data_IF_132670073649
#
_entry.id   IF_132670073649
#
_cell.length_a   1.000
_cell.length_b   1.000
_cell.length_c   1.000
_cell.angle_alpha   90.00
_cell.angle_beta   90.00
_cell.angle_gamma   90.00
#
_symmetry.space_group_name_H-M   'P 1'
#
loop_
_entity.id
_entity.type
_entity.pdbx_description
1 polymer ?
#
# COMPACT_ATOMS: atom_id res chain seq x y z
N UNK A 1 7.83 0.16 6.80
CA UNK A 1 8.77 0.26 7.97
C UNK A 1 9.71 1.47 7.67
N UNK A 2 9.91 2.30 8.72
CA UNK A 2 10.66 3.28 8.98
C UNK A 2 12.02 2.97 10.13
N UNK A 3 12.89 3.34 9.69
CA UNK A 3 14.04 2.57 10.11
C UNK A 3 14.21 3.40 11.66
N UNK A 4 13.68 3.58 12.62
CA UNK A 4 13.21 4.36 13.66
C UNK A 4 13.16 2.67 14.23
N UNK A 5 13.13 2.57 15.69
CA UNK A 5 13.82 1.59 15.94
C UNK A 5 12.21 1.30 16.76
N UNK A 6 11.79 2.15 17.04
CA UNK A 6 10.47 2.09 17.54
C UNK A 6 8.98 1.92 16.33
N UNK A 7 8.74 2.44 15.34
CA UNK A 7 8.50 1.60 14.45
C UNK A 7 7.92 0.46 14.19
N UNK A 8 8.46 -0.86 14.72
CA UNK A 8 8.23 -2.06 14.15
C UNK A 8 7.16 -2.14 15.58
N UNK A 9 7.97 -1.65 16.53
CA UNK A 9 7.35 -2.35 18.21
C UNK A 9 6.03 -1.15 18.18
N UNK A 10 5.29 -0.49 17.42
CA UNK A 10 4.32 0.41 17.45
C UNK A 10 3.34 -0.48 16.34
N UNK A 11 3.72 -0.74 15.31
CA UNK A 11 3.15 -1.41 14.38
C UNK A 11 2.62 -2.84 14.74
N UNK A 12 3.46 -3.82 15.58
CA UNK A 12 2.94 -4.93 15.81
C UNK A 12 2.14 -4.92 17.12
N UNK A 13 2.08 -3.51 17.93
CA UNK A 13 1.14 -3.07 18.89
C UNK A 13 -0.02 -2.53 18.60
N UNK A 14 -0.34 -2.03 17.08
CA UNK A 14 -1.44 -1.74 16.54
C UNK A 14 -1.97 -3.09 15.57
N UNK A 15 -1.43 -4.12 15.37
CA UNK A 15 -1.82 -5.36 14.60
C UNK A 15 -1.77 -4.73 12.96
N UNK A 16 -0.82 -4.31 12.75
CA UNK A 16 -0.76 -3.99 11.31
C UNK A 16 0.61 -4.37 10.54
N UNK A 17 0.60 -4.10 8.99
CA UNK A 17 1.65 -4.62 8.15
C UNK A 17 2.06 -3.18 7.53
N UNK A 18 2.94 -2.92 7.68
CA UNK A 18 3.52 -1.26 6.89
C UNK A 18 3.53 -1.80 5.02
N UNK A 19 2.64 -0.63 4.30
CA UNK A 19 2.27 -0.74 3.06
C UNK A 19 3.44 -0.98 2.39
N UNK A 20 4.62 -0.38 2.53
CA UNK A 20 6.13 -0.14 2.14
C UNK A 20 7.24 -0.58 2.78
N UNK A 21 8.58 -1.19 2.45
CA UNK A 21 9.81 -1.28 3.51
C UNK A 21 10.81 -0.55 2.65
N UNK A 22 10.92 0.68 3.04
CA UNK A 22 12.74 0.92 1.93
C UNK A 22 13.13 1.59 2.83
N UNK A 23 13.56 1.41 4.11
CA UNK A 23 14.19 2.08 5.18
C UNK A 23 14.32 3.61 5.12
N UNK A 24 13.04 4.49 5.36
CA UNK A 24 13.24 5.59 5.30
C UNK A 24 13.24 6.02 6.35
N UNK A 25 13.53 6.96 6.92
CA UNK A 25 13.60 7.72 8.64
C UNK A 25 13.71 9.25 8.27
N UNK A 26 13.18 10.05 7.55
CA UNK A 26 12.84 11.54 7.43
C UNK A 26 11.69 11.67 8.32
N UNK A 27 10.72 11.12 8.30
CA UNK A 27 9.93 11.61 9.24
C UNK A 27 8.56 12.89 8.36
N UNK A 28 7.86 13.67 9.49
CA UNK A 28 7.24 14.43 8.52
C UNK A 28 6.01 13.96 7.51
N UNK A 29 5.74 12.47 7.84
CA UNK A 29 4.65 12.33 6.89
C UNK A 29 5.28 11.78 5.57
N UNK A 30 6.16 11.74 5.09
CA UNK A 30 7.08 11.62 3.83
C UNK A 30 6.44 10.06 3.09
N UNK A 31 6.72 9.13 4.37
CA UNK A 31 6.35 7.68 3.87
C UNK A 31 4.72 7.56 3.48
N UNK A 32 4.11 8.55 4.15
CA UNK A 32 2.95 8.60 4.29
C UNK A 32 1.91 9.19 2.61
N UNK A 33 3.27 10.03 2.50
CA UNK A 33 2.88 10.70 1.50
C UNK A 33 3.12 9.89 -0.11
N UNK A 34 4.08 8.89 0.15
CA UNK A 34 4.33 8.12 -0.98
C UNK A 34 3.64 7.28 -1.03
N UNK A 35 3.42 6.10 0.40
CA UNK A 35 2.09 5.45 -0.12
C UNK A 35 0.94 5.35 -0.30
N UNK A 36 0.27 7.21 0.11
CA UNK A 36 -0.93 7.60 -1.36
C UNK A 36 -1.14 7.19 -2.82
N UNK A 37 0.48 6.99 -3.58
CA UNK A 37 0.48 6.54 -4.74
C UNK A 37 -0.08 5.11 -4.87
N UNK A 38 0.02 4.08 -3.89
CA UNK A 38 -0.36 2.60 -4.16
C UNK A 38 -1.90 2.60 -3.50
N UNK A 39 -2.19 3.60 -2.72
CA UNK A 39 -3.98 3.51 -1.78
C UNK A 39 -4.50 3.83 -3.28
N UNK A 40 -3.95 5.02 -4.40
CA UNK A 40 -4.48 5.29 -5.49
C UNK A 40 -4.82 4.42 -6.74
N UNK A 41 -3.26 3.82 -6.57
CA UNK A 41 -3.39 2.75 -7.47
C UNK A 41 -4.37 1.11 -7.42
N UNK A 42 -4.57 0.75 -5.83
CA UNK A 42 -5.49 0.55 -5.69
C UNK A 42 -6.64 0.38 -5.74
N UNK A 43 -7.46 1.83 -5.75
CA UNK A 43 -8.84 2.26 -6.04
C UNK A 43 -9.10 2.46 -7.38
N UNK A 44 -8.06 2.58 -8.57
CA UNK A 44 -8.02 2.52 -9.58
C UNK A 44 -8.46 1.27 -10.35
N UNK A 45 -7.65 0.06 -9.47
CA UNK A 45 -7.86 -1.26 -10.11
C UNK A 45 -8.86 -1.76 -9.50
N UNK A 46 -9.48 -1.50 -8.08
CA UNK A 46 -10.95 -1.42 -7.40
C UNK A 46 -12.24 -1.60 -8.85
N UNK A 47 -11.81 0.11 -8.86
CA UNK A 47 -13.00 0.63 -9.45
C UNK A 47 -13.01 0.67 -11.13
N UNK A 48 -11.74 0.39 -11.78
CA UNK A 48 -11.62 0.46 -13.13
C UNK A 48 -11.13 -0.62 -13.95
N UNK A 49 -10.81 -1.84 -13.01
CA UNK A 49 -10.81 -3.23 -13.98
C UNK A 49 -11.83 -3.76 -14.58
N UNK A 50 -11.60 -3.99 -15.23
CA UNK A 50 -12.55 -5.13 -16.17
C UNK A 50 -12.40 -6.38 -15.61
N UNK A 51 -14.35 -6.71 -15.55
CA UNK A 51 -14.48 -8.44 -14.90
C UNK A 51 -13.64 -9.43 -16.06
N UNK A 52 -13.69 -10.78 -15.75
CA UNK A 52 -13.42 -11.79 -16.97
C UNK A 52 -14.06 -11.75 -18.08
N UNK A 53 -15.23 -11.40 -17.76
CA UNK A 53 -16.47 -11.42 -18.66
C UNK A 53 -16.60 -9.78 -19.63
N UNK A 54 -16.32 -9.01 -19.21
CA UNK A 54 -16.42 -7.36 -19.79
C UNK A 54 -15.31 -7.42 -20.55
N UNK A 55 -13.81 -8.00 -19.90
CA UNK A 55 -12.48 -8.07 -21.00
C UNK A 55 -12.29 -9.55 -21.77
N UNK A 56 -13.58 -10.23 -22.31
CA UNK A 56 -13.48 -11.08 -22.89
C UNK A 56 -12.86 -12.42 -22.90
N UNK A 57 -12.59 -12.56 -21.87
CA UNK A 57 -11.06 -13.54 -20.93
C UNK A 57 -12.33 -14.84 -20.62
N UNK A 58 -13.57 -14.87 -19.99
CA UNK A 58 -14.37 -15.59 -19.52
C UNK A 58 -14.61 -16.87 -20.79
N UNK A 59 -14.08 -18.29 -20.95
CA UNK A 59 -14.39 -19.17 -21.37
C UNK A 59 -13.63 -19.10 -23.15
N UNK A 60 -12.38 -19.01 -22.94
CA UNK A 60 -10.98 -19.81 -23.70
C UNK A 60 -10.95 -20.60 -23.21
#
# INVERSE_FOLDING_TARGET
>A
RSSEPGHQRLVDALGKDPVLDFSMRLGEGTGAAVALGILRGALACHNGMATFVEAGVAGA
#
